data_IF_291952145670
#
_entry.id   IF_291952145670
#
_cell.length_a   1.000
_cell.length_b   1.000
_cell.length_c   1.000
_cell.angle_alpha   90.00
_cell.angle_beta   90.00
_cell.angle_gamma   90.00
#
_symmetry.space_group_name_H-M   'P 1'
#
loop_
_entity.id
_entity.type
_entity.pdbx_description
1 polymer ?
#
# COMPACT_ATOMS: atom_id res chain seq x y z
N UNK A 1 13.19 -7.52 -7.21
CA UNK A 1 12.41 -8.44 -8.01
C UNK A 1 10.90 -8.31 -8.01
N UNK A 2 10.03 -8.44 -7.21
CA UNK A 2 8.62 -8.65 -6.64
C UNK A 2 7.86 -7.26 -6.44
N UNK A 3 8.96 -6.21 -5.53
CA UNK A 3 8.54 -5.09 -5.19
C UNK A 3 8.79 -4.21 -6.18
N UNK A 4 10.03 -4.10 -6.70
CA UNK A 4 10.41 -3.25 -7.82
C UNK A 4 9.41 -2.85 -8.90
N UNK A 5 8.26 -4.14 -9.50
CA UNK A 5 7.65 -4.28 -10.34
C UNK A 5 6.29 -3.37 -9.87
N UNK A 6 6.18 -3.76 -8.41
CA UNK A 6 5.14 -2.88 -7.12
C UNK A 6 4.90 -1.59 -7.18
N UNK A 7 6.26 -1.07 -6.81
CA UNK A 7 6.67 0.21 -6.66
C UNK A 7 6.56 0.70 -8.36
N UNK A 8 6.92 0.35 -9.33
CA UNK A 8 6.39 0.67 -10.90
C UNK A 8 5.18 0.84 -10.91
N UNK A 9 4.44 0.20 -10.48
CA UNK A 9 2.79 -0.14 -10.63
C UNK A 9 2.52 1.54 -9.92
N UNK A 10 2.86 1.49 -8.89
CA UNK A 10 2.35 2.72 -8.19
C UNK A 10 2.45 3.99 -8.66
N UNK A 11 4.04 3.98 -9.11
CA UNK A 11 4.51 5.58 -9.56
C UNK A 11 4.05 5.70 -11.04
N UNK A 12 3.46 4.35 -11.70
CA UNK A 12 3.15 4.68 -13.18
C UNK A 12 1.49 5.24 -12.89
N UNK A 13 1.03 4.88 -11.56
CA UNK A 13 -0.76 5.32 -11.65
C UNK A 13 -0.64 7.08 -10.86
N UNK A 14 1.02 7.97 -10.86
CA UNK A 14 0.59 8.90 -10.70
C UNK A 14 1.31 9.18 -8.94
N UNK A 15 1.56 8.02 -7.94
CA UNK A 15 1.40 7.95 -6.94
C UNK A 15 2.72 8.26 -6.21
N UNK A 16 3.37 7.96 -5.50
CA UNK A 16 4.68 7.78 -4.60
C UNK A 16 4.60 7.13 -3.70
N UNK A 17 5.81 6.10 -3.38
CA UNK A 17 6.13 4.96 -2.30
C UNK A 17 6.79 4.98 -1.29
N UNK A 18 6.67 5.01 -0.07
CA UNK A 18 7.87 4.73 0.80
C UNK A 18 8.08 3.69 1.63
N UNK A 19 8.86 2.95 1.16
CA UNK A 19 9.49 1.30 1.82
C UNK A 19 9.91 1.52 3.43
N UNK A 20 9.80 0.18 3.70
CA UNK A 20 9.36 0.08 5.28
C UNK A 20 10.25 -1.35 5.43
N UNK A 21 11.47 -1.21 5.41
CA UNK A 21 12.16 -2.66 5.50
C UNK A 21 11.84 -3.50 7.04
N UNK A 22 11.92 -4.43 6.81
CA UNK A 22 11.19 -5.68 7.93
C UNK A 22 12.90 -5.43 9.20
N UNK A 23 13.00 -4.92 10.46
CA UNK A 23 13.69 -4.51 11.19
C UNK A 23 13.73 -6.09 11.92
N UNK A 24 13.56 -6.93 12.15
CA UNK A 24 12.82 -8.53 12.90
C UNK A 24 14.15 -9.07 12.18
N UNK A 25 14.60 -9.97 13.47
CA UNK A 25 15.92 -10.60 12.92
C UNK A 25 15.83 -11.63 12.56
N UNK A 26 14.67 -11.86 12.13
CA UNK A 26 13.64 -13.31 11.66
C UNK A 26 12.99 -13.77 10.49
N UNK A 27 13.71 -12.41 9.62
CA UNK A 27 13.09 -11.80 8.34
C UNK A 27 13.28 -10.93 7.42
N UNK A 28 13.72 -11.32 6.22
CA UNK A 28 14.58 -10.95 5.32
C UNK A 28 13.68 -10.20 4.12
N UNK A 29 13.53 -8.49 3.95
CA UNK A 29 12.87 -8.23 2.79
C UNK A 29 11.67 -6.96 3.27
N UNK A 30 11.22 -5.82 2.19
CA UNK A 30 10.35 -5.16 2.89
C UNK A 30 9.06 -5.79 3.44
N UNK A 31 8.70 -4.87 4.10
CA UNK A 31 7.65 -5.55 5.57
C UNK A 31 6.04 -4.87 4.71
N UNK A 32 6.19 -3.36 4.29
CA UNK A 32 5.03 -2.82 3.68
C UNK A 32 5.66 -1.92 3.33
N UNK A 33 4.93 -1.10 2.37
CA UNK A 33 4.26 -0.05 1.37
C UNK A 33 3.54 1.10 2.08
N UNK A 34 4.55 2.04 1.96
CA UNK A 34 3.36 3.49 2.42
C UNK A 34 2.89 3.90 0.87
N UNK A 35 1.77 3.99 0.59
CA UNK A 35 1.34 4.58 -0.76
C UNK A 35 0.77 5.98 -0.62
N UNK A 36 1.31 6.91 -1.09
CA UNK A 36 0.96 8.23 -0.59
C UNK A 36 0.47 9.21 -2.34
N UNK A 37 0.45 10.43 -2.30
CA UNK A 37 0.27 11.43 -3.15
C UNK A 37 -0.94 11.38 -4.04
N UNK A 38 -2.12 10.72 -3.44
CA UNK A 38 -3.46 10.61 -3.81
C UNK A 38 -4.14 10.99 -2.41
N UNK A 39 -5.65 11.12 -2.58
CA UNK A 39 -6.38 11.62 -1.76
C UNK A 39 -6.55 10.28 -0.30
N UNK A 40 -5.71 9.26 -0.62
CA UNK A 40 -5.60 8.71 0.83
C UNK A 40 -4.65 7.96 1.07
N UNK A 41 -3.85 7.80 2.03
CA UNK A 41 -2.81 7.04 2.49
C UNK A 41 -3.12 5.50 2.97
N UNK A 42 -2.85 4.81 1.92
CA UNK A 42 -2.78 3.15 1.97
C UNK A 42 -0.98 2.58 2.72
N UNK A 43 -1.60 1.77 3.02
CA UNK A 43 -0.23 0.73 3.25
C UNK A 43 -0.55 -0.56 2.26
N UNK A 44 0.49 -1.28 1.96
CA UNK A 44 0.35 -2.33 0.86
C UNK A 44 1.62 -3.36 1.28
N UNK A 45 1.17 -5.02 2.07
CA UNK A 45 1.49 -5.79 2.48
C UNK A 45 2.09 -6.70 0.94
N UNK A 46 3.31 -6.65 0.71
CA UNK A 46 4.11 -7.06 -0.63
C UNK A 46 3.51 -8.95 -0.44
N UNK A 47 4.02 -9.38 1.08
CA UNK A 47 4.18 -10.94 1.40
C UNK A 47 2.89 -11.63 0.83
N UNK A 48 1.43 -11.04 2.00
CA UNK A 48 0.33 -11.18 2.24
C UNK A 48 -1.10 -10.91 1.26
N UNK A 49 -0.31 -9.47 0.45
CA UNK A 49 -1.14 -8.95 -0.42
C UNK A 49 -2.37 -8.22 0.22
N UNK A 50 -2.04 -7.90 1.36
CA UNK A 50 -2.83 -7.00 2.71
C UNK A 50 -2.81 -5.92 2.49
N UNK A 51 -3.99 -5.10 2.35
CA UNK A 51 -3.91 -4.04 1.88
C UNK A 51 -4.81 -2.92 2.93
N UNK A 52 -4.45 -2.11 3.60
CA UNK A 52 -5.08 -1.19 4.48
C UNK A 52 -4.98 0.43 4.21
N UNK A 53 -5.59 1.21 4.90
CA UNK A 53 -6.36 2.41 5.23
C UNK A 53 -6.60 2.91 6.47
N UNK A 54 -6.29 3.50 6.93
CA UNK A 54 -6.75 4.21 8.37
C UNK A 54 -8.29 5.10 7.57
N UNK A 55 -9.06 5.35 8.60
CA UNK A 55 -10.30 6.27 8.14
C UNK A 55 -9.68 7.68 8.10
N UNK A 56 -10.19 8.31 7.52
CA UNK A 56 -10.21 9.82 6.98
C UNK A 56 -11.78 10.41 7.65
N UNK A 57 -11.50 11.05 8.78
CA UNK A 57 -13.00 11.72 9.55
C UNK A 57 -13.47 12.31 8.17
N UNK A 58 -14.86 11.99 8.01
CA UNK A 58 -15.69 12.73 7.53
C UNK A 58 -15.42 12.13 5.32
N UNK A 59 -14.63 11.45 5.07
CA UNK A 59 -14.46 10.90 4.19
C UNK A 59 -14.85 8.96 3.49
N UNK A 60 -14.02 8.58 3.94
CA UNK A 60 -13.73 7.55 3.92
C UNK A 60 -13.34 6.86 5.94
N UNK A 61 -14.45 5.28 5.52
CA UNK A 61 -13.92 4.72 6.72
C UNK A 61 -12.64 3.32 6.69
N UNK A 62 -12.48 2.52 7.87
CA UNK A 62 -11.07 2.03 8.11
C UNK A 62 -11.25 0.93 6.71
N UNK A 63 -10.02 0.60 5.80
CA UNK A 63 -10.49 -0.60 4.97
C UNK A 63 -9.21 -1.49 6.00
N UNK A 64 -9.50 -2.74 5.75
CA UNK A 64 -8.62 -3.71 5.92
C UNK A 64 -8.83 -4.89 5.35
N UNK A 65 -8.03 -5.27 3.92
CA UNK A 65 -8.30 -6.63 3.48
C UNK A 65 -7.37 -7.80 2.98
N UNK A 66 -7.30 -8.58 3.46
CA UNK A 66 -6.28 -9.79 3.07
C UNK A 66 -6.19 -10.18 1.81
N UNK A 67 -5.26 -10.28 1.00
CA UNK A 67 -5.00 -11.01 -0.10
C UNK A 67 -5.93 -9.78 -1.85
N UNK A 68 -5.92 -8.88 -1.21
CA UNK A 68 -6.46 -7.60 -2.28
C UNK A 68 -5.81 -7.42 -3.27
N UNK A 69 -4.11 -7.16 -2.88
CA UNK A 69 -3.43 -6.97 -3.83
C UNK A 69 -3.35 -5.28 -4.56
N UNK A 70 -2.05 -5.26 -5.30
CA UNK A 70 -2.01 -4.07 -5.24
C UNK A 70 -2.46 -2.40 -6.29
N UNK A 71 -3.89 -3.80 -7.21
CA UNK A 71 -4.73 -3.01 -7.80
C UNK A 71 -5.85 -1.81 -6.62
N UNK A 72 -5.94 -2.85 -6.04
CA UNK A 72 -7.09 -2.63 -4.94
C UNK A 72 -6.27 -1.45 -3.86
N UNK A 73 -5.24 -1.27 -3.91
CA UNK A 73 -4.17 -0.16 -2.75
C UNK A 73 -4.05 0.91 -3.98
N UNK A 74 -3.99 0.97 -5.00
CA UNK A 74 -3.82 1.93 -6.16
C UNK A 74 -4.96 2.85 -6.08
N UNK A 75 -6.54 1.57 -6.00
CA UNK A 75 -7.71 2.49 -6.31
C UNK A 75 -8.05 3.31 -5.49
N UNK A 76 -7.96 2.78 -3.90
CA UNK A 76 -8.14 3.47 -2.88
C UNK A 76 -7.20 4.89 -2.55
N UNK A 77 -5.90 4.23 -2.70
CA UNK A 77 -5.33 5.72 -2.79
C UNK A 77 -5.72 6.81 -3.82
N UNK A 78 -5.98 6.75 -5.23
CA UNK A 78 -6.53 7.25 -5.80
C UNK A 78 -8.15 7.87 -5.48
N UNK A 79 -9.19 7.26 -5.37
CA UNK A 79 -10.46 7.23 -5.17
C UNK A 79 -10.72 7.86 -3.56
N UNK A 80 -9.94 6.79 -2.92
CA UNK A 80 -10.24 6.73 -1.46
C UNK A 80 -11.42 5.53 -1.06
N UNK A 81 -11.72 4.99 -1.86
CA UNK A 81 -13.24 3.54 -1.85
C UNK A 81 -12.98 2.68 -2.45
#
# INVERSE_FOLDING_TARGET
>A
MQTEIIIDKVMSAGLSVLEHQNNGDFGNGVMHLTIVGGVRRVEFYPTTGTVYANAVKGKYPVFKQKKAGIKVAIRLAKSGA
#
